data_IF_459179917194
#
_entry.id   IF_459179917194
#
_cell.length_a   1.000
_cell.length_b   1.000
_cell.length_c   1.000
_cell.angle_alpha   90.00
_cell.angle_beta   90.00
_cell.angle_gamma   90.00
#
_symmetry.space_group_name_H-M   'P 1'
#
loop_
_entity.id
_entity.type
_entity.pdbx_description
1 polymer ?
#
# COMPACT_ATOMS: atom_id res chain seq x y z
N UNK A 1 -7.67 30.81 4.75
CA UNK A 1 -8.16 31.13 5.20
C UNK A 1 -7.60 32.20 6.27
N UNK A 2 -7.27 32.79 5.96
CA UNK A 2 -6.46 34.23 6.84
C UNK A 2 -7.24 34.24 8.06
N UNK A 3 -7.17 33.82 9.77
CA UNK A 3 -7.71 34.14 10.50
C UNK A 3 -6.71 35.64 10.97
N UNK A 4 -7.13 36.81 10.86
CA UNK A 4 -6.12 37.57 11.22
C UNK A 4 -6.87 37.83 12.76
N UNK A 5 -5.73 37.59 13.51
CA UNK A 5 -6.18 37.79 15.38
C UNK A 5 -5.12 39.00 15.38
N UNK A 6 -6.10 40.12 15.45
CA UNK A 6 -5.80 41.56 16.00
C UNK A 6 -4.77 41.54 17.10
N UNK A 7 -3.90 41.58 17.26
CA UNK A 7 -3.27 42.07 18.47
C UNK A 7 -4.10 43.47 18.91
N UNK A 8 -5.02 43.41 20.14
CA UNK A 8 -4.93 44.73 20.95
C UNK A 8 -4.06 44.47 22.03
N UNK A 9 -3.34 45.70 22.20
CA UNK A 9 -2.77 46.48 23.78
C UNK A 9 -3.88 45.74 24.58
N UNK A 10 -3.65 45.57 25.57
CA UNK A 10 -4.03 46.07 26.87
C UNK A 10 -3.67 47.02 27.75
N UNK A 11 -3.78 48.12 27.09
CA UNK A 11 -3.18 49.03 28.09
C UNK A 11 -4.03 50.36 27.49
N UNK A 12 -5.33 50.45 27.13
CA UNK A 12 -5.81 51.83 26.66
C UNK A 12 -7.55 51.68 26.82
N UNK A 13 -8.13 51.36 28.01
CA UNK A 13 -9.34 52.17 27.91
C UNK A 13 -10.10 51.75 29.35
N UNK A 14 -9.82 52.26 30.75
CA UNK A 14 -10.42 52.80 31.62
C UNK A 14 -10.41 54.53 31.88
N UNK A 15 -10.70 55.17 31.60
CA UNK A 15 -11.02 56.66 31.81
C UNK A 15 -12.29 56.80 30.99
N UNK A 16 -13.84 56.64 31.54
CA UNK A 16 -14.80 57.31 31.30
C UNK A 16 -15.85 56.43 32.52
N UNK A 17 -16.97 57.24 33.04
CA UNK A 17 -17.71 56.71 34.30
C UNK A 17 -19.13 56.21 33.64
N UNK A 18 -18.76 55.12 33.87
CA UNK A 18 -20.55 54.17 34.05
C UNK A 18 -20.72 54.73 35.90
N UNK A 19 -21.71 54.98 36.07
CA UNK A 19 -22.56 54.41 36.52
C UNK A 19 -23.32 53.03 36.38
N UNK A 20 -23.21 52.18 36.98
CA UNK A 20 -24.05 51.08 37.15
C UNK A 20 -23.44 50.29 38.75
N UNK A 21 -24.56 49.76 39.55
CA UNK A 21 -24.12 49.57 40.85
C UNK A 21 -23.23 48.66 40.81
N UNK A 22 -22.62 48.47 42.43
CA UNK A 22 -22.17 46.87 42.28
C UNK A 22 -22.35 45.37 42.09
N UNK A 23 -21.47 45.58 40.85
CA UNK A 23 -20.70 44.02 40.33
C UNK A 23 -20.05 43.58 42.03
N UNK A 24 -20.16 42.63 42.44
CA UNK A 24 -19.13 42.03 43.57
C UNK A 24 -18.17 41.76 43.16
N UNK A 25 -17.12 42.40 43.92
CA UNK A 25 -15.60 42.28 43.58
C UNK A 25 -15.11 40.53 43.50
N UNK A 26 -15.67 40.23 43.70
CA UNK A 26 -16.15 38.29 43.58
C UNK A 26 -15.92 38.14 42.09
N UNK A 27 -16.87 38.59 41.18
CA UNK A 27 -17.43 38.32 40.17
C UNK A 27 -16.02 39.08 38.80
N UNK A 28 -15.81 40.14 39.33
CA UNK A 28 -14.06 40.44 38.24
C UNK A 28 -13.42 39.57 39.09
N UNK A 29 -13.01 38.76 40.03
CA UNK A 29 -11.93 38.17 40.48
C UNK A 29 -12.55 36.77 39.96
N UNK A 30 -13.65 36.28 39.89
CA UNK A 30 -13.63 35.07 38.98
C UNK A 30 -13.93 35.14 37.17
N UNK A 31 -14.09 36.12 36.54
CA UNK A 31 -13.41 36.63 35.40
C UNK A 31 -11.98 36.59 35.58
N UNK A 32 -10.62 36.71 35.83
CA UNK A 32 -9.55 37.19 35.55
C UNK A 32 -9.12 35.61 35.84
N UNK A 33 -9.67 34.92 36.74
CA UNK A 33 -9.42 33.32 37.16
C UNK A 33 -9.62 32.83 36.39
N UNK A 34 -10.76 32.63 35.59
CA UNK A 34 -11.36 31.90 34.02
C UNK A 34 -10.75 32.58 32.63
N UNK A 35 -10.24 33.68 32.92
CA UNK A 35 -9.50 34.14 31.94
C UNK A 35 -8.05 33.55 31.61
N UNK A 36 -7.61 33.46 33.29
CA UNK A 36 -5.95 32.74 33.03
C UNK A 36 -6.08 31.49 33.39
N UNK A 37 -7.06 30.68 33.49
CA UNK A 37 -7.28 29.27 33.31
C UNK A 37 -7.34 29.32 31.73
N UNK A 38 -8.24 29.90 30.85
CA UNK A 38 -7.83 29.94 29.76
C UNK A 38 -6.52 29.76 29.00
N UNK A 39 -5.96 31.32 28.85
CA UNK A 39 -5.26 31.49 28.85
C UNK A 39 -3.89 30.23 29.28
N UNK A 40 -4.24 29.47 30.10
CA UNK A 40 -2.58 28.08 30.68
C UNK A 40 -3.27 27.10 29.81
N UNK A 41 -4.43 27.31 29.54
CA UNK A 41 -4.67 25.74 28.48
C UNK A 41 -4.83 26.02 27.18
N UNK A 42 -5.02 27.01 26.34
CA UNK A 42 -4.48 27.47 25.39
C UNK A 42 -2.63 27.73 25.00
N UNK A 43 -1.90 27.86 26.12
CA UNK A 43 -0.47 27.62 26.03
C UNK A 43 -0.30 26.20 25.85
N UNK A 44 -0.72 25.69 26.75
CA UNK A 44 -0.79 23.92 26.65
C UNK A 44 -0.84 23.02 25.28
N UNK A 45 -1.99 23.59 24.44
CA UNK A 45 -2.81 23.15 23.18
C UNK A 45 -1.51 23.63 22.50
N UNK A 46 -1.46 24.90 22.53
CA UNK A 46 0.24 25.55 21.43
C UNK A 46 1.54 24.72 21.36
N UNK A 47 1.90 24.39 23.09
CA UNK A 47 2.88 23.57 22.81
C UNK A 47 3.02 22.29 22.78
N UNK A 48 1.54 21.47 23.04
CA UNK A 48 1.68 20.14 22.85
C UNK A 48 1.36 20.23 20.83
N UNK A 49 0.78 20.97 20.20
CA UNK A 49 0.71 21.18 18.72
C UNK A 49 2.04 21.77 18.40
N UNK A 50 3.17 22.35 19.15
CA UNK A 50 4.23 22.26 18.01
C UNK A 50 5.18 20.77 18.75
N UNK A 51 5.48 19.89 19.78
CA UNK A 51 5.53 18.90 19.67
C UNK A 51 4.89 17.78 18.74
N UNK A 52 3.85 17.87 18.39
CA UNK A 52 3.54 17.03 17.29
C UNK A 52 4.08 17.55 15.97
N UNK A 53 4.11 18.75 16.07
CA UNK A 53 4.86 18.97 14.10
C UNK A 53 6.14 18.73 14.45
N UNK A 54 7.35 18.85 15.27
CA UNK A 54 8.20 18.69 15.40
C UNK A 54 8.45 17.07 15.35
N UNK A 55 7.71 16.06 16.02
CA UNK A 55 7.93 14.60 15.75
C UNK A 55 7.10 14.43 14.57
N UNK A 56 6.40 15.02 13.59
CA UNK A 56 5.84 14.58 12.65
C UNK A 56 6.96 15.03 11.13
N UNK A 57 8.22 16.39 11.58
CA UNK A 57 8.68 16.34 11.04
C UNK A 57 9.99 15.62 10.76
N UNK A 58 10.24 15.29 11.89
CA UNK A 58 11.51 14.15 12.48
C UNK A 58 10.99 12.46 11.65
N UNK A 59 9.44 12.20 11.36
CA UNK A 59 9.39 11.49 11.04
C UNK A 59 9.47 10.78 9.39
N UNK A 60 9.02 12.50 9.16
CA UNK A 60 8.84 12.65 7.49
C UNK A 60 10.79 12.34 7.09
N UNK A 61 11.26 13.59 7.96
CA UNK A 61 13.01 13.52 7.31
C UNK A 61 13.31 11.66 7.18
N UNK A 62 13.14 11.21 8.45
CA UNK A 62 13.89 9.58 8.37
C UNK A 62 13.15 8.83 6.83
N UNK A 63 11.55 9.02 6.91
CA UNK A 63 11.36 8.46 6.11
C UNK A 63 11.67 8.47 4.20
N UNK A 64 12.78 9.81 4.47
CA UNK A 64 13.08 10.45 3.10
C UNK A 64 14.85 10.21 3.13
N UNK A 65 14.98 10.03 4.41
CA UNK A 65 16.34 9.23 4.26
C UNK A 65 16.34 7.74 3.91
N UNK A 66 15.07 7.15 4.52
CA UNK A 66 15.06 5.47 3.96
C UNK A 66 15.00 5.50 2.64
N UNK A 67 13.64 6.45 2.37
CA UNK A 67 13.48 6.40 0.69
C UNK A 67 15.01 6.70 -0.09
N UNK A 68 15.74 7.87 -0.31
CA UNK A 68 16.88 7.86 -0.36
C UNK A 68 17.74 6.49 -0.67
N UNK A 69 18.38 5.96 0.44
CA UNK A 69 18.87 4.61 0.49
C UNK A 69 17.97 3.25 -0.32
N UNK A 70 16.85 3.65 -0.35
CA UNK A 70 16.12 2.38 -1.44
C UNK A 70 16.07 2.87 -2.96
N UNK A 71 16.44 3.94 -3.09
CA UNK A 71 16.49 4.35 -4.81
C UNK A 71 18.04 3.64 -5.09
N UNK A 72 18.95 4.29 -3.88
CA UNK A 72 20.45 4.29 -4.28
C UNK A 72 20.62 2.73 -4.25
N UNK A 73 20.44 1.91 -3.21
CA UNK A 73 20.36 -0.15 -3.74
C UNK A 73 20.02 -0.27 -4.73
N UNK A 74 18.63 -0.40 -5.68
CA UNK A 74 17.94 -0.78 -6.02
C UNK A 74 18.68 -0.32 -7.71
N UNK A 75 19.48 0.98 -7.45
CA UNK A 75 19.92 1.33 -8.81
C UNK A 75 21.33 1.28 -9.04
N UNK A 76 21.83 0.59 -7.74
CA UNK A 76 23.32 -0.51 -7.87
C UNK A 76 23.28 -1.88 -8.36
N UNK A 77 21.81 -2.51 -8.15
CA UNK A 77 21.48 -3.99 -8.35
C UNK A 77 21.15 -3.79 -9.68
N UNK A 78 20.39 -3.40 -10.81
CA UNK A 78 19.30 -3.39 -11.88
C UNK A 78 20.53 -3.05 -12.76
N UNK A 79 20.35 -3.36 -14.10
CA UNK A 79 20.63 -3.24 -15.70
C UNK A 79 20.37 -1.81 -16.06
N UNK A 80 21.30 -1.11 -15.57
CA UNK A 80 21.02 0.53 -15.56
C UNK A 80 20.91 1.07 -17.15
N UNK A 81 21.21 0.21 -18.17
CA UNK A 81 21.21 0.67 -19.18
C UNK A 81 19.19 0.60 -20.19
N UNK A 82 18.67 -0.12 -20.17
CA UNK A 82 17.35 -0.24 -20.03
C UNK A 82 16.35 0.36 -19.23
N UNK A 83 16.90 0.80 -18.25
CA UNK A 83 16.39 1.72 -16.86
C UNK A 83 16.07 3.23 -17.95
N UNK A 84 17.00 3.83 -18.18
CA UNK A 84 17.61 4.96 -18.51
C UNK A 84 16.66 5.36 -19.89
N UNK A 85 17.05 4.23 -20.88
CA UNK A 85 15.97 4.69 -22.34
C UNK A 85 14.81 5.35 -21.60
N UNK A 86 14.04 4.35 -20.80
CA UNK A 86 12.89 4.28 -20.76
C UNK A 86 12.29 5.86 -19.61
N UNK A 87 12.78 6.04 -18.93
CA UNK A 87 12.97 7.35 -18.09
C UNK A 87 13.44 8.49 -18.99
N UNK A 88 14.56 8.48 -20.05
CA UNK A 88 14.25 9.48 -21.00
C UNK A 88 13.43 9.60 -22.06
N UNK A 89 12.32 8.16 -22.71
CA UNK A 89 11.65 8.35 -23.26
C UNK A 89 10.07 8.76 -22.72
N UNK A 90 10.07 8.38 -20.84
CA UNK A 90 8.79 9.10 -20.88
C UNK A 90 8.81 10.42 -19.88
N UNK A 91 10.28 10.37 -19.25
CA UNK A 91 10.05 11.52 -18.51
C UNK A 91 11.54 12.36 -18.73
N UNK A 92 11.39 13.24 -20.41
CA UNK A 92 12.08 14.35 -20.53
C UNK A 92 12.94 15.04 -20.15
N UNK A 93 13.26 15.95 -19.98
CA UNK A 93 13.95 16.76 -19.54
C UNK A 93 13.40 18.21 -19.14
N UNK A 94 12.11 18.60 -20.03
CA UNK A 94 11.49 19.23 -19.89
C UNK A 94 10.38 19.45 -18.63
N UNK A 95 10.65 18.50 -17.84
CA UNK A 95 9.74 18.85 -16.49
C UNK A 95 8.60 18.14 -16.72
N UNK A 96 8.15 17.23 -17.72
CA UNK A 96 7.08 16.34 -18.10
C UNK A 96 7.48 14.94 -17.78
N UNK A 97 6.72 14.07 -17.14
CA UNK A 97 7.01 12.66 -16.85
C UNK A 97 5.56 12.21 -16.78
N UNK A 98 5.58 11.05 -18.04
CA UNK A 98 4.45 10.47 -17.84
C UNK A 98 4.47 9.02 -16.97
N UNK A 99 5.37 9.19 -16.51
CA UNK A 99 5.65 7.72 -15.55
C UNK A 99 4.75 8.26 -13.99
N UNK A 100 4.30 7.35 -13.47
CA UNK A 100 3.42 7.18 -12.43
C UNK A 100 4.58 7.13 -11.25
N UNK A 101 4.48 8.31 -10.63
CA UNK A 101 5.13 7.81 -9.61
C UNK A 101 5.54 6.90 -8.26
N UNK A 102 6.32 6.50 -7.75
CA UNK A 102 6.31 5.60 -6.66
C UNK A 102 6.05 5.14 -5.35
N UNK A 103 6.02 4.74 -4.72
CA UNK A 103 6.35 5.03 -2.94
C UNK A 103 5.11 6.19 -2.77
N UNK A 104 4.05 6.28 -3.69
CA UNK A 104 2.86 7.03 -2.82
C UNK A 104 2.54 6.69 -1.32
N UNK A 105 1.99 7.71 -0.34
CA UNK A 105 1.01 7.26 0.75
C UNK A 105 -0.46 6.66 0.47
N UNK A 106 -0.38 5.22 0.43
CA UNK A 106 -1.06 4.32 0.02
C UNK A 106 -1.54 3.23 1.28
N UNK A 107 -1.85 2.51 1.27
CA UNK A 107 -3.06 1.76 2.15
C UNK A 107 -1.44 0.56 1.98
N UNK A 108 -1.53 0.05 3.61
CA UNK A 108 -1.03 -0.93 4.05
C UNK A 108 -1.53 -1.86 4.95
N UNK A 109 -1.09 -3.37 4.40
CA UNK A 109 -2.14 -4.48 4.47
C UNK A 109 -1.03 -5.31 5.48
N UNK A 110 -1.06 -5.49 6.69
CA UNK A 110 0.32 -5.80 7.43
C UNK A 110 -0.41 -7.20 8.49
N UNK A 111 -0.33 -8.99 8.08
CA UNK A 111 -0.54 -9.73 8.71
C UNK A 111 0.23 -10.56 9.66
N UNK A 112 -0.14 -10.74 10.61
CA UNK A 112 1.19 -10.34 11.95
C UNK A 112 0.76 -12.40 12.23
N UNK A 113 1.78 -13.22 12.31
CA UNK A 113 1.79 -14.46 12.74
C UNK A 113 2.90 -14.46 14.20
N UNK A 114 2.55 -13.46 15.47
CA UNK A 114 3.81 -12.52 16.35
C UNK A 114 4.61 -14.33 17.01
N UNK A 115 3.74 -15.37 17.02
CA UNK A 115 4.48 -16.72 17.92
C UNK A 115 5.95 -17.14 16.79
N UNK A 116 5.50 -16.78 15.45
CA UNK A 116 6.90 -17.13 14.56
C UNK A 116 7.39 -16.48 14.31
N UNK A 117 7.54 -14.99 15.13
CA UNK A 117 8.60 -13.92 13.83
C UNK A 117 7.77 -13.77 12.63
N UNK A 118 6.74 -13.95 12.37
CA UNK A 118 6.49 -13.99 11.01
C UNK A 118 5.48 -12.48 10.44
N UNK A 119 5.90 -12.13 9.51
CA UNK A 119 5.04 -10.63 8.43
C UNK A 119 4.72 -10.73 8.08
N UNK A 120 3.61 -10.20 6.79
CA UNK A 120 3.69 -10.49 5.28
C UNK A 120 2.53 -9.33 4.69
N UNK A 121 3.36 -8.05 4.35
CA UNK A 121 2.18 -7.41 3.90
C UNK A 121 1.60 -8.19 2.42
N UNK A 122 0.31 -7.57 2.58
CA UNK A 122 -0.99 -8.29 1.40
C UNK A 122 -1.30 -7.55 0.25
N UNK A 123 -0.84 -7.48 -0.66
CA UNK A 123 -1.08 -6.66 -1.97
C UNK A 123 -1.97 -7.13 -2.43
N UNK A 124 -3.39 -6.62 -2.99
CA UNK A 124 -4.44 -7.44 -4.01
C UNK A 124 -3.26 -7.82 -5.39
N UNK A 125 -3.66 -8.88 -5.48
CA UNK A 125 -3.99 -9.94 -6.99
C UNK A 125 -2.21 -10.66 -6.60
N UNK A 126 -1.62 -10.19 -6.06
CA UNK A 126 -0.05 -11.10 -5.51
C UNK A 126 -0.32 -12.53 -4.71
N UNK A 127 -0.95 -13.31 -5.00
CA UNK A 127 -1.57 -14.42 -3.77
C UNK A 127 -1.76 -14.30 -2.63
N UNK A 128 -2.40 -12.52 -2.43
CA UNK A 128 -3.06 -12.24 -1.45
C UNK A 128 -4.15 -13.12 -0.56
N UNK A 129 -5.04 -13.73 -1.19
CA UNK A 129 -5.81 -14.37 -0.62
C UNK A 129 -5.14 -15.54 0.44
N UNK A 130 -4.30 -16.01 0.04
CA UNK A 130 -3.81 -17.68 0.11
C UNK A 130 -2.49 -17.00 1.24
N UNK A 131 -1.90 -16.08 1.06
CA UNK A 131 -0.62 -15.41 2.06
C UNK A 131 -1.66 -15.17 3.18
N UNK A 132 -3.16 -14.43 2.80
CA UNK A 132 -3.56 -13.84 4.25
C UNK A 132 -4.11 -15.39 5.25
N UNK A 133 -4.37 -16.44 4.51
CA UNK A 133 -4.76 -17.63 4.67
C UNK A 133 -3.74 -18.08 5.38
N UNK A 134 -2.33 -18.08 5.02
CA UNK A 134 -1.47 -18.85 5.86
C UNK A 134 -1.13 -17.90 6.73
N UNK A 135 -0.71 -16.83 7.35
CA UNK A 135 -0.56 -16.36 7.80
C UNK A 135 -1.37 -16.15 9.01
N UNK A 136 -2.84 -16.28 8.73
CA UNK A 136 -4.12 -16.64 9.95
C UNK A 136 -3.70 -17.56 10.23
N UNK A 137 -3.14 -19.02 9.31
CA UNK A 137 -3.00 -20.05 10.31
C UNK A 137 -1.95 -20.44 11.13
N UNK A 138 -0.80 -19.84 10.75
CA UNK A 138 -0.28 -19.64 11.91
C UNK A 138 -0.12 -18.73 12.96
N UNK A 139 -0.95 -17.82 12.53
CA UNK A 139 -1.29 -16.82 13.86
C UNK A 139 -2.51 -17.77 15.17
N UNK A 140 -2.64 -18.84 14.26
CA UNK A 140 -3.74 -19.42 15.46
C UNK A 140 -4.09 -20.89 15.27
N UNK A 141 -2.92 -21.85 15.49
CA UNK A 141 -3.22 -23.14 14.51
C UNK A 141 -3.98 -24.08 14.86
N UNK A 142 -4.85 -24.25 16.61
CA UNK A 142 -5.93 -25.00 16.79
C UNK A 142 -7.12 -24.07 16.60
N UNK A 143 -7.19 -23.05 16.34
CA UNK A 143 -8.63 -22.05 16.16
C UNK A 143 -8.91 -22.35 14.52
N UNK A 144 -7.79 -22.13 13.69
CA UNK A 144 -7.73 -22.28 12.30
C UNK A 144 -8.67 -23.42 12.09
N UNK A 145 -7.19 -24.95 12.21
CA UNK A 145 -7.92 -26.60 11.76
C UNK A 145 -9.54 -26.69 12.72
N UNK A 146 -9.54 -26.34 13.89
CA UNK A 146 -10.90 -26.20 14.09
C UNK A 146 -11.93 -25.74 12.63
N UNK A 147 -11.92 -24.27 12.94
CA UNK A 147 -12.97 -23.72 11.72
C UNK A 147 -12.76 -23.48 10.27
N UNK A 148 -11.58 -23.91 9.99
CA UNK A 148 -11.49 -23.85 8.38
C UNK A 148 -11.23 -24.61 7.96
N UNK A 149 -11.73 -25.63 6.91
CA UNK A 149 -11.77 -27.21 6.00
C UNK A 149 -11.14 -26.91 5.13
N UNK A 150 -11.22 -26.10 4.50
CA UNK A 150 -10.66 -26.02 3.03
C UNK A 150 -10.32 -24.12 2.92
N UNK A 151 -8.56 -23.92 2.70
CA UNK A 151 -8.05 -22.78 3.48
C UNK A 151 -8.53 -22.01 1.98
N UNK A 152 -8.60 -22.22 0.89
CA UNK A 152 -9.27 -21.62 -0.04
C UNK A 152 -10.93 -20.59 -0.23
N UNK A 153 -11.44 -21.45 1.09
CA UNK A 153 -12.96 -20.88 1.41
C UNK A 153 -12.29 -19.41 2.32
N UNK A 154 -11.34 -19.49 2.90
CA UNK A 154 -11.13 -18.35 3.82
C UNK A 154 -11.04 -16.88 3.07
N UNK A 155 -11.59 -16.29 2.27
CA UNK A 155 -12.24 -15.44 1.74
C UNK A 155 -12.09 -14.09 2.57
N UNK A 156 -12.04 -12.89 1.91
CA UNK A 156 -12.16 -11.60 2.59
C UNK A 156 -13.01 -11.31 2.81
N UNK A 157 -14.75 -11.46 2.68
CA UNK A 157 -15.30 -10.77 3.58
C UNK A 157 -15.86 -12.05 5.15
N UNK A 158 -15.50 -12.58 4.72
CA UNK A 158 -15.90 -14.26 5.91
C UNK A 158 -14.47 -14.71 5.99
N UNK A 159 -13.21 -14.38 6.22
CA UNK A 159 -11.84 -14.40 6.70
C UNK A 159 -11.64 -14.87 8.17
N UNK A 160 -10.60 -16.05 8.97
CA UNK A 160 -11.62 -16.15 10.05
C UNK A 160 -10.82 -15.03 11.19
N UNK A 161 -9.42 -14.81 10.98
CA UNK A 161 -8.68 -13.56 11.60
C UNK A 161 -8.91 -12.02 11.18
N UNK A 162 -10.05 -11.86 10.36
CA UNK A 162 -10.49 -10.45 10.44
C UNK A 162 -10.19 -9.92 11.59
N UNK A 163 -9.96 -8.66 11.42
CA UNK A 163 -9.30 -7.80 12.64
C UNK A 163 -8.79 -8.28 14.16
N UNK A 164 -8.38 -9.82 13.77
CA UNK A 164 -7.40 -9.99 14.94
C UNK A 164 -5.88 -10.10 15.18
N UNK A 165 -5.74 -10.27 13.48
CA UNK A 165 -4.20 -10.55 13.27
C UNK A 165 -3.47 -9.34 11.64
N UNK A 166 -4.22 -8.41 11.54
CA UNK A 166 -4.77 -7.66 10.48
C UNK A 166 -4.34 -5.98 11.08
N UNK A 167 -3.45 -5.46 10.08
CA UNK A 167 -2.92 -4.10 10.76
C UNK A 167 -2.66 -3.00 9.60
N UNK A 168 -2.63 -1.51 9.97
CA UNK A 168 -2.61 -1.01 8.90
C UNK A 168 -0.87 -0.36 8.50
N UNK A 169 -0.30 -0.59 9.29
CA UNK A 169 1.38 0.02 9.56
C UNK A 169 2.11 -0.97 10.04
N UNK A 170 3.22 -1.31 9.19
CA UNK A 170 4.36 -1.85 9.00
C UNK A 170 5.01 -2.33 10.73
N UNK A 171 4.71 -0.97 11.36
CA UNK A 171 5.68 -0.68 12.59
C UNK A 171 4.89 -1.19 13.79
N UNK A 172 3.98 -2.25 13.50
CA UNK A 172 2.94 -2.75 14.32
C UNK A 172 3.43 -3.79 14.92
N UNK A 173 4.59 -4.34 14.38
CA UNK A 173 5.42 -5.54 14.97
C UNK A 173 6.53 -5.48 16.43
N UNK A 174 6.11 -3.62 16.21
CA UNK A 174 7.22 -3.50 17.15
C UNK A 174 7.10 -3.55 18.39
N UNK A 175 5.50 -3.66 18.61
CA UNK A 175 4.91 -3.95 19.90
C UNK A 175 4.44 -5.27 20.38
N UNK A 176 5.27 -6.11 19.49
CA UNK A 176 5.61 -7.47 19.52
C UNK A 176 6.59 -8.39 19.76
N UNK A 177 6.58 -9.50 20.88
CA UNK A 177 7.96 -10.30 20.79
C UNK A 177 7.41 -12.14 19.91
N UNK A 178 8.62 -12.12 18.95
CA UNK A 178 8.39 -13.41 18.66
C UNK A 178 8.55 -14.28 19.47
N UNK A 179 7.97 -15.69 19.55
CA UNK A 179 8.37 -16.66 20.55
C UNK A 179 9.25 -18.06 20.11
N UNK A 180 9.13 -17.59 19.18
CA UNK A 180 10.52 -19.09 18.73
C UNK A 180 11.60 -18.85 17.59
N UNK A 181 11.35 -17.68 16.64
CA UNK A 181 12.17 -17.16 16.03
C UNK A 181 13.19 -15.67 16.46
N UNK A 182 14.12 -15.30 16.09
CA UNK A 182 15.11 -14.66 16.49
C UNK A 182 14.94 -12.71 16.52
N UNK A 183 14.41 -13.46 15.04
CA UNK A 183 13.84 -11.65 14.97
C UNK A 183 12.72 -12.10 13.81
N UNK A 184 11.38 -10.65 13.77
CA UNK A 184 11.08 -10.75 12.68
C UNK A 184 11.26 -10.80 11.10
N UNK A 185 10.87 -11.94 10.23
CA UNK A 185 11.06 -11.78 8.60
C UNK A 185 9.70 -11.09 8.10
N UNK A 186 9.44 -10.37 7.29
CA UNK A 186 8.38 -9.43 6.63
C UNK A 186 8.29 -9.64 5.23
N UNK A 187 7.24 -10.65 5.17
CA UNK A 187 7.44 -11.15 3.51
C UNK A 187 6.52 -9.73 2.54
N UNK A 188 6.72 -9.85 1.18
CA UNK A 188 6.08 -9.53 0.26
C UNK A 188 6.28 -9.99 -0.74
N UNK A 189 5.02 -10.70 -1.21
CA UNK A 189 5.05 -11.31 -2.36
C UNK A 189 4.62 -10.20 -3.61
N UNK A 190 5.50 -10.08 -4.50
CA UNK A 190 5.13 -9.23 -5.86
C UNK A 190 4.97 -9.98 -6.90
N UNK A 191 4.30 -9.49 -7.91
CA UNK A 191 3.92 -10.03 -9.42
C UNK A 191 3.95 -9.42 -10.39
N UNK A 192 4.79 -10.16 -11.36
CA UNK A 192 4.57 -9.42 -12.79
C UNK A 192 3.49 -8.62 -13.03
N UNK A 193 3.97 -7.27 -13.69
CA UNK A 193 2.73 -6.18 -14.25
C UNK A 193 1.91 -6.50 -14.71
N UNK A 194 2.21 -7.21 -15.88
CA UNK A 194 0.67 -7.65 -17.11
C UNK A 194 0.35 -8.82 -16.36
N UNK A 195 0.68 -9.39 -16.40
CA UNK A 195 -0.34 -11.01 -15.23
C UNK A 195 -0.52 -10.44 -14.40
N UNK A 196 -0.71 -9.40 -13.20
CA UNK A 196 -1.25 -8.91 -12.56
C UNK A 196 -2.54 -7.92 -12.85
N UNK A 197 -2.15 -7.41 -13.94
CA UNK A 197 -2.99 -6.38 -14.01
C UNK A 197 -4.62 -7.23 -14.72
N UNK A 198 -4.15 -8.19 -15.70
CA UNK A 198 -4.83 -8.91 -16.61
C UNK A 198 -5.59 -9.89 -15.39
N UNK A 199 -5.28 -10.42 -14.35
CA UNK A 199 -5.79 -11.15 -13.07
C UNK A 199 -6.70 -10.38 -12.50
N UNK A 200 -6.29 -8.99 -12.52
CA UNK A 200 -7.33 -7.91 -11.91
C UNK A 200 -8.14 -7.69 -13.00
N UNK A 201 -8.07 -7.77 -14.15
CA UNK A 201 -9.00 -6.98 -14.95
C UNK A 201 -10.33 -8.01 -15.48
N UNK A 202 -9.38 -9.65 -15.45
CA UNK A 202 -10.77 -10.69 -15.64
C UNK A 202 -11.38 -10.96 -14.39
N UNK A 203 -11.07 -10.57 -13.42
CA UNK A 203 -11.91 -11.01 -11.78
C UNK A 203 -12.53 -9.84 -11.99
N UNK A 204 -12.44 -8.24 -12.00
CA UNK A 204 -13.19 -7.40 -11.69
C UNK A 204 -13.89 -6.65 -12.60
N UNK A 205 -13.53 -6.85 -13.53
CA UNK A 205 -14.13 -6.43 -14.96
C UNK A 205 -15.09 -6.92 -16.03
N UNK A 206 -14.66 -8.43 -15.81
CA UNK A 206 -15.52 -9.44 -16.42
C UNK A 206 -16.20 -10.64 -15.36
N UNK A 207 -15.67 -10.94 -14.24
CA UNK A 207 -16.30 -11.92 -14.16
C UNK A 207 -17.33 -11.20 -12.43
N UNK A 208 -16.71 -10.49 -12.01
CA UNK A 208 -16.83 -9.52 -10.15
C UNK A 208 -17.54 -8.47 -11.08
N UNK A 209 -19.09 -8.76 -11.48
CA UNK A 209 -19.61 -7.22 -12.74
C UNK A 209 -20.77 -7.12 -11.37
N UNK A 210 -21.34 -8.06 -11.33
CA UNK A 210 -22.72 -8.10 -10.65
C UNK A 210 -23.04 -7.43 -9.29
N UNK A 211 -23.89 -6.43 -9.09
CA UNK A 211 -24.19 -5.52 -7.91
C UNK A 211 -23.00 -4.20 -7.68
N UNK A 212 -22.09 -3.86 -8.61
CA UNK A 212 -21.54 -2.78 -8.84
C UNK A 212 -21.73 -1.65 -9.65
N UNK A 213 -22.30 -0.80 -8.90
CA UNK A 213 -22.37 0.76 -9.83
C UNK A 213 -21.14 1.06 -10.71
N UNK A 214 -20.83 0.72 -12.42
CA UNK A 214 -20.52 1.23 -13.17
C UNK A 214 -19.03 0.68 -13.36
N UNK A 215 -18.87 -0.46 -12.71
CA UNK A 215 -17.39 -1.18 -12.57
C UNK A 215 -16.54 -0.84 -13.20
N UNK A 216 -15.30 -0.58 -13.39
CA UNK A 216 -14.27 -0.61 -14.50
C UNK A 216 -14.81 0.57 -15.18
N UNK A 217 -14.85 1.86 -14.58
CA UNK A 217 -14.95 3.29 -14.99
C UNK A 217 -16.02 3.09 -16.16
N UNK A 218 -17.39 2.40 -15.95
CA UNK A 218 -17.97 2.27 -16.90
C UNK A 218 -17.38 1.56 -18.58
N UNK A 219 -16.60 1.23 -18.47
CA UNK A 219 -15.48 0.72 -19.47
C UNK A 219 -16.23 -0.72 -20.32
N UNK A 220 -17.03 -1.19 -19.33
CA UNK A 220 -17.78 -2.58 -19.91
C UNK A 220 -16.51 -3.83 -19.98
N UNK A 221 -16.36 -4.53 -21.10
CA UNK A 221 -15.44 -5.33 -20.90
C UNK A 221 -14.10 -4.33 -22.24
N UNK A 222 -14.17 -3.08 -22.57
CA UNK A 222 -13.26 -2.61 -22.97
C UNK A 222 -11.67 -2.11 -21.94
N UNK A 223 -10.76 -3.02 -22.81
CA UNK A 223 -9.36 -3.22 -21.60
C UNK A 223 -8.99 -1.77 -22.11
N UNK A 224 -8.88 -1.49 -23.36
CA UNK A 224 -8.22 0.03 -23.47
C UNK A 224 -8.55 0.94 -22.99
N UNK A 225 -10.26 1.08 -22.65
CA UNK A 225 -10.89 2.31 -21.91
C UNK A 225 -10.45 2.10 -20.23
N UNK A 226 -10.33 0.77 -20.06
CA UNK A 226 -10.01 0.64 -18.62
C UNK A 226 -8.59 1.05 -18.54
N UNK A 227 -7.58 0.78 -19.15
CA UNK A 227 -6.10 0.92 -19.18
C UNK A 227 -6.22 2.19 -18.93
N UNK A 228 -6.79 3.26 -19.90
CA UNK A 228 -6.57 4.91 -20.10
C UNK A 228 -7.04 5.18 -18.68
N UNK A 229 -8.24 5.38 -18.34
CA UNK A 229 -9.12 5.31 -17.52
C UNK A 229 -8.36 4.96 -15.69
N UNK A 230 -7.70 3.97 -15.78
CA UNK A 230 -6.50 3.93 -14.43
C UNK A 230 -5.69 4.54 -14.59
N UNK A 231 -4.79 4.74 -15.79
CA UNK A 231 -3.59 5.99 -16.20
C UNK A 231 -4.28 6.79 -15.27
N UNK A 232 -5.28 7.73 -15.83
CA UNK A 232 -5.69 9.11 -15.75
C UNK A 232 -5.78 9.06 -13.89
N UNK A 233 -6.56 8.14 -13.33
CA UNK A 233 -7.07 7.90 -11.94
C UNK A 233 -5.48 7.60 -11.33
N UNK A 234 -4.82 7.00 -11.42
CA UNK A 234 -3.22 6.68 -10.84
C UNK A 234 -2.34 7.87 -11.18
N UNK A 235 -2.31 9.15 -12.23
CA UNK A 235 -1.51 10.06 -12.49
C UNK A 235 -1.95 10.90 -11.35
N UNK A 236 -3.87 11.24 -11.43
CA UNK A 236 -4.48 12.04 -10.16
C UNK A 236 -3.82 12.22 -9.08
N UNK A 237 -3.71 10.76 -8.51
CA UNK A 237 -2.95 10.22 -7.50
C UNK A 237 -1.62 10.44 -7.21
N UNK A 238 -1.08 9.95 -7.61
CA UNK A 238 0.82 10.26 -7.64
C UNK A 238 0.98 11.82 -7.63
N UNK A 239 0.44 12.85 -8.30
CA UNK A 239 0.62 13.87 -8.17
C UNK A 239 -0.43 14.59 -7.25
N UNK A 240 -1.14 14.45 -6.62
CA UNK A 240 -1.64 15.13 -5.84
C UNK A 240 -1.16 15.20 -3.76
N UNK A 241 -0.68 14.04 -3.89
CA UNK A 241 0.02 13.02 -2.91
C UNK A 241 -0.62 13.16 -0.97
N UNK A 242 -2.09 13.69 -1.42
CA UNK A 242 -3.01 13.49 -0.22
C UNK A 242 -3.41 12.09 -0.27
N UNK A 243 -3.18 11.70 1.19
CA UNK A 243 -3.37 10.08 1.33
C UNK A 243 -4.46 9.38 0.49
N UNK A 244 -4.13 8.81 -0.09
CA UNK A 244 -4.66 7.69 -1.15
C UNK A 244 -5.83 7.03 -0.01
N UNK A 245 -6.32 7.54 0.82
CA UNK A 245 -8.03 6.63 2.00
C UNK A 245 -8.83 6.17 0.95
N UNK A 246 -9.49 6.82 -0.12
CA UNK A 246 -10.17 6.65 -0.67
C UNK A 246 -10.33 6.40 -1.67
N UNK A 247 -9.71 5.16 -2.34
CA UNK A 247 -9.18 4.62 -3.49
C UNK A 247 -10.10 3.62 -3.88
N UNK A 248 -10.55 3.48 -4.75
CA UNK A 248 -11.86 2.21 -5.26
C UNK A 248 -11.48 1.11 -5.57
N UNK A 249 -12.62 0.43 -5.86
CA UNK A 249 -12.05 -1.42 -6.20
C UNK A 249 -10.65 -1.63 -7.01
N UNK A 250 -11.46 -0.69 -8.17
CA UNK A 250 -10.32 -0.53 -9.16
C UNK A 250 -8.55 -0.07 -8.88
N UNK A 251 -8.88 0.91 -8.09
CA UNK A 251 -7.20 1.31 -7.19
C UNK A 251 -6.50 0.50 -6.87
N UNK A 252 -7.51 -0.17 -5.89
CA UNK A 252 -7.14 -1.52 -4.97
C UNK A 252 -5.82 -2.52 -5.83
N UNK A 253 -7.25 -2.96 -6.97
CA UNK A 253 -6.52 -4.33 -7.87
C UNK A 253 -5.69 -3.80 -8.94
N UNK A 254 -5.49 -2.63 -9.43
CA UNK A 254 -4.78 -2.14 -10.42
C UNK A 254 -3.57 -1.08 -10.01
N UNK A 255 -3.58 -0.59 -9.16
CA UNK A 255 -2.70 0.37 -8.32
C UNK A 255 -1.20 -0.34 -8.36
N UNK A 256 -0.14 0.45 -8.61
CA UNK A 256 0.89 -0.03 -8.48
C UNK A 256 1.57 -0.66 -7.21
N UNK A 257 2.46 -2.09 -7.21
CA UNK A 257 2.59 -2.96 -6.31
C UNK A 257 3.84 -1.53 -5.23
N UNK A 258 4.60 -1.00 -5.64
CA UNK A 258 5.36 0.24 -4.75
C UNK A 258 4.65 1.17 -4.66
N UNK A 259 3.35 1.03 -4.37
CA UNK A 259 2.77 1.94 -3.59
C UNK A 259 2.17 2.16 -2.01
N UNK A 260 2.06 0.30 -1.87
CA UNK A 260 1.45 -0.53 -0.72
C UNK A 260 2.31 -0.70 0.42
N UNK A 261 2.29 -1.15 1.08
CA UNK A 261 3.64 -1.64 2.40
C UNK A 261 4.03 -0.66 2.97
N UNK A 262 3.56 0.49 3.20
CA UNK A 262 4.77 2.03 3.23
C UNK A 262 6.44 1.50 2.94
N UNK A 263 6.93 1.31 1.27
CA UNK A 263 7.77 0.96 1.17
C UNK A 263 8.52 1.69 0.28
N UNK A 264 7.87 2.82 0.92
CA UNK A 264 9.27 4.20 0.92
C UNK A 264 10.24 4.10 2.03
N UNK A 265 9.46 3.68 3.04
CA UNK A 265 10.67 3.51 4.22
C UNK A 265 10.95 1.96 4.71
N UNK A 266 10.13 1.04 4.24
CA UNK A 266 10.77 -0.50 4.78
C UNK A 266 10.77 -1.43 3.48
N UNK A 267 11.15 -0.88 1.90
CA UNK A 267 11.33 -1.67 1.04
C UNK A 267 12.96 -3.08 1.28
N UNK A 268 13.73 -2.48 1.81
CA UNK A 268 14.48 -3.17 2.48
C UNK A 268 14.48 -3.86 3.68
N UNK A 269 13.33 -3.67 4.50
CA UNK A 269 12.92 -4.60 5.34
C UNK A 269 12.28 -5.97 4.87
N UNK A 270 11.82 -5.95 4.16
CA UNK A 270 11.05 -6.89 3.24
C UNK A 270 12.07 -7.87 2.54
N UNK A 271 11.84 -9.61 2.98
CA UNK A 271 12.10 -10.35 2.15
C UNK A 271 10.91 -10.44 1.06
N UNK A 272 11.39 -9.71 -0.22
CA UNK A 272 10.62 -9.66 -1.20
C UNK A 272 10.54 -10.75 -2.39
N UNK A 273 9.32 -11.50 -2.80
CA UNK A 273 9.28 -13.02 -3.34
C UNK A 273 8.36 -12.98 -4.32
N UNK A 274 8.91 -13.57 -5.74
CA UNK A 274 8.14 -13.00 -7.06
C UNK A 274 7.49 -13.95 -7.02
N UNK A 275 5.83 -13.92 -7.38
CA UNK A 275 5.24 -15.05 -7.55
C UNK A 275 4.38 -15.07 -8.82
N UNK A 276 4.38 -16.24 -9.78
CA UNK A 276 3.72 -16.58 -10.71
C UNK A 276 2.79 -17.86 -10.40
N UNK A 277 1.43 -18.24 -11.18
CA UNK A 277 0.71 -19.09 -11.04
C UNK A 277 1.24 -20.19 -11.46
N UNK A 278 2.70 -20.08 -12.23
CA UNK A 278 3.09 -21.72 -12.88
C UNK A 278 4.03 -22.23 -11.52
N UNK A 279 4.43 -21.26 -11.39
CA UNK A 279 5.94 -21.28 -10.28
C UNK A 279 4.82 -21.56 -8.68
N UNK A 280 3.40 -21.46 -8.46
CA UNK A 280 3.15 -21.78 -6.78
C UNK A 280 3.92 -22.89 -5.67
N UNK A 281 4.40 -23.56 -6.50
CA UNK A 281 5.01 -24.48 -5.62
C UNK A 281 6.33 -24.31 -5.19
N UNK A 282 7.42 -23.40 -6.08
CA UNK A 282 8.38 -22.75 -5.88
C UNK A 282 8.66 -22.00 -4.76
N UNK A 283 7.16 -20.76 -5.07
CA UNK A 283 7.00 -20.11 -3.63
C UNK A 283 6.90 -20.31 -2.69
N UNK A 284 5.99 -21.20 -2.51
CA UNK A 284 5.50 -22.10 -1.15
C UNK A 284 6.92 -22.82 -0.85
N UNK A 285 7.34 -23.40 -1.23
CA UNK A 285 8.43 -24.09 -1.01
C UNK A 285 9.70 -23.32 0.08
N UNK A 286 9.82 -21.95 -1.01
CA UNK A 286 10.43 -21.27 -0.45
C UNK A 286 10.14 -20.78 1.31
N UNK A 287 8.74 -20.34 1.13
CA UNK A 287 7.98 -19.74 2.19
C UNK A 287 8.13 -21.01 3.43
N UNK A 288 7.63 -22.40 3.17
CA UNK A 288 7.23 -23.37 3.99
C UNK A 288 8.57 -23.54 4.93
N UNK A 289 9.87 -24.04 3.71
CA UNK A 289 11.54 -23.90 4.77
C UNK A 289 11.63 -22.62 5.74
N UNK A 290 11.30 -21.01 5.30
CA UNK A 290 11.49 -20.49 6.42
C UNK A 290 11.11 -20.51 7.58
N UNK A 291 9.74 -20.93 7.77
CA UNK A 291 8.44 -21.11 8.29
C UNK A 291 8.81 -22.11 9.47
N UNK A 292 9.61 -23.45 8.52
CA UNK A 292 10.09 -24.86 9.68
C UNK A 292 11.29 -24.10 10.50
N UNK A 293 12.35 -23.44 9.71
CA UNK A 293 13.42 -22.49 10.74
C UNK A 293 13.15 -21.95 11.47
N UNK A 294 11.78 -21.32 11.15
CA UNK A 294 11.09 -20.14 12.63
C UNK A 294 10.16 -21.04 13.50
N UNK A 295 10.41 -22.50 13.38
CA UNK A 295 10.13 -23.28 14.48
C UNK A 295 8.26 -24.11 14.45
N UNK A 296 7.69 -23.21 12.86
CA UNK A 296 6.58 -23.83 12.91
C UNK A 296 6.16 -25.23 12.62
N UNK A 297 5.30 -26.31 12.99
CA UNK A 297 5.77 -27.81 13.51
C UNK A 297 5.37 -28.46 11.59
N UNK A 298 6.17 -29.06 11.86
CA UNK A 298 6.14 -30.23 9.78
C UNK A 298 4.52 -30.31 9.62
N UNK A 299 4.00 -30.93 10.73
CA UNK A 299 2.23 -31.06 10.77
C UNK A 299 1.32 -29.76 9.90
N UNK A 300 1.95 -29.11 10.50
CA UNK A 300 0.93 -27.31 9.82
C UNK A 300 2.04 -26.80 8.68
N UNK A 301 3.40 -27.15 8.52
CA UNK A 301 3.70 -26.81 6.91
C UNK A 301 3.37 -27.57 5.91
N UNK A 302 3.41 -29.24 6.14
CA UNK A 302 2.67 -30.11 5.03
C UNK A 302 1.05 -30.16 4.89
N UNK A 303 0.62 -29.51 5.86
CA UNK A 303 -1.35 -28.97 5.87
C UNK A 303 -1.33 -27.94 4.72
N UNK A 304 0.11 -26.67 5.24
CA UNK A 304 -0.22 -25.63 4.05
C UNK A 304 0.30 -25.68 2.54
N UNK A 305 0.73 -27.01 2.76
CA UNK A 305 1.32 -27.22 1.48
C UNK A 305 -0.13 -28.15 0.98
N UNK A 306 -0.27 -29.11 1.06
CA UNK A 306 -1.63 -29.55 0.61
C UNK A 306 -3.00 -29.02 0.49
N UNK A 307 -3.07 -28.02 0.81
CA UNK A 307 -4.36 -27.87 0.88
C UNK A 307 -4.22 -26.12 -0.39
N UNK A 308 -3.01 -25.48 0.03
CA UNK A 308 -2.62 -25.20 -1.40
C UNK A 308 -2.23 -25.23 -2.61
N UNK A 309 -1.61 -26.89 -3.50
CA UNK A 309 -1.37 -27.25 -4.43
C UNK A 309 -2.57 -28.29 -4.51
N UNK A 310 -3.30 -28.89 -3.36
CA UNK A 310 -4.50 -29.22 -4.13
C UNK A 310 -5.63 -28.29 -4.17
N UNK A 311 -5.65 -26.82 -3.92
CA UNK A 311 -6.76 -26.29 -4.07
C UNK A 311 -7.00 -25.16 -5.14
N UNK A 312 -8.09 -24.59 -5.59
CA UNK A 312 -8.19 -23.34 -6.30
C UNK A 312 -9.02 -22.52 -5.89
N UNK A 313 -8.20 -21.06 -5.52
CA UNK A 313 -9.16 -19.94 -4.94
C UNK A 313 -10.05 -19.88 -5.93
N UNK A 314 -11.71 -19.37 -5.46
CA UNK A 314 -12.82 -18.66 -5.81
C UNK A 314 -12.45 -17.70 -6.94
N UNK A 315 -11.23 -16.87 -6.47
CA UNK A 315 -11.04 -15.77 -7.89
C UNK A 315 -9.76 -16.36 -8.36
N UNK A 316 -9.36 -17.52 -8.52
CA UNK A 316 -8.45 -18.25 -9.50
C UNK A 316 -9.00 -18.06 -11.00
N UNK A 317 -8.26 -17.23 -11.83
CA UNK A 317 -8.37 -17.08 -12.74
C UNK A 317 -7.34 -17.46 -13.85
N UNK A 318 -6.45 -18.37 -13.44
CA UNK A 318 -5.05 -19.31 -14.36
C UNK A 318 -5.83 -19.70 -15.14
N UNK A 319 -5.29 -19.22 -16.48
CA UNK A 319 -5.18 -20.62 -17.47
C UNK A 319 -6.99 -20.12 -18.30
N UNK A 320 -7.64 -19.62 -17.81
CA UNK A 320 -8.88 -19.21 -18.46
C UNK A 320 -8.63 -18.57 -20.11
N UNK A 321 -9.97 -18.52 -20.92
CA UNK A 321 -9.62 -17.97 -22.53
C UNK A 321 -9.71 -16.96 -22.25
N UNK A 322 -10.45 -15.89 -20.95
CA UNK A 322 -10.31 -14.50 -21.13
C UNK A 322 -9.40 -14.36 -20.83
N UNK A 323 -8.28 -14.67 -19.80
CA UNK A 323 -7.10 -14.18 -19.61
C UNK A 323 -6.22 -14.26 -20.96
N UNK A 324 -6.13 -15.56 -21.49
CA UNK A 324 -5.58 -15.59 -22.43
C UNK A 324 -5.42 -14.85 -23.77
N UNK A 325 -6.95 -14.58 -24.04
CA UNK A 325 -7.34 -13.38 -24.99
C UNK A 325 -6.63 -12.02 -24.63
N UNK A 326 -6.74 -11.53 -23.25
CA UNK A 326 -6.78 -10.47 -22.81
C UNK A 326 -5.25 -9.97 -22.38
N UNK A 327 -4.35 -11.03 -22.47
CA UNK A 327 -2.84 -10.80 -22.07
C UNK A 327 -2.60 -10.42 -23.67
N UNK A 328 -2.81 -10.86 -24.91
CA UNK A 328 -3.03 -11.24 -26.00
C UNK A 328 -3.11 -9.69 -26.54
N UNK A 329 -4.09 -9.82 -26.60
CA UNK A 329 -4.43 -8.06 -26.77
C UNK A 329 -3.35 -7.18 -26.13
N UNK A 330 -2.92 -6.79 -25.10
CA UNK A 330 -2.12 -6.00 -24.26
C UNK A 330 -0.54 -6.28 -24.99
N UNK A 331 -0.64 -7.55 -24.82
CA UNK A 331 0.96 -7.92 -25.77
C UNK A 331 1.01 -7.79 -27.73
N UNK A 332 0.65 -7.58 -27.87
CA UNK A 332 -0.15 -7.31 -29.82
C UNK A 332 -0.06 -5.83 -29.89
N UNK A 333 -0.49 -5.00 -28.96
CA UNK A 333 -0.95 -3.80 -28.83
C UNK A 333 0.66 -2.92 -28.65
N UNK A 334 1.08 -2.03 -29.32
CA UNK A 334 1.91 -0.85 -28.88
C UNK A 334 1.82 -0.01 -27.73
N UNK A 335 0.32 1.05 -27.88
CA UNK A 335 -0.51 1.72 -27.42
C UNK A 335 -0.33 0.94 -25.98
N UNK A 336 -0.94 -0.26 -25.48
CA UNK A 336 -1.06 -0.93 -24.45
C UNK A 336 -0.28 -0.95 -23.52
N UNK A 337 1.26 -1.37 -24.45
CA UNK A 337 2.06 -1.87 -23.86
C UNK A 337 3.15 -0.56 -23.31
N UNK A 338 2.86 0.42 -23.80
CA UNK A 338 3.17 1.68 -23.45
C UNK A 338 2.46 2.07 -22.58
N UNK A 339 1.09 2.21 -22.07
CA UNK A 339 0.50 2.54 -20.90
C UNK A 339 0.60 1.47 -19.59
N UNK A 340 0.77 0.51 -20.01
CA UNK A 340 1.25 -0.92 -18.57
C UNK A 340 2.22 -0.40 -18.59
N UNK A 341 3.28 0.47 -19.18
CA UNK A 341 5.13 0.55 -18.49
C UNK A 341 5.03 1.87 -18.14
N UNK A 342 3.89 2.98 -18.79
CA UNK A 342 3.86 3.98 -17.82
C UNK A 342 3.10 4.25 -16.35
N UNK A 343 2.16 3.25 -16.36
CA UNK A 343 1.95 2.58 -15.01
C UNK A 343 2.30 1.91 -14.02
N UNK A 344 3.05 1.11 -14.40
CA UNK A 344 3.83 0.21 -14.04
C UNK A 344 5.49 -0.21 -13.95
N UNK A 345 6.40 0.86 -14.80
CA UNK A 345 7.40 0.85 -14.62
C UNK A 345 8.24 1.28 -13.33
N UNK A 346 7.73 1.33 -12.18
CA UNK A 346 8.78 1.06 -10.79
C UNK A 346 8.21 -0.18 -10.30
N UNK A 347 7.48 -0.57 -10.63
CA UNK A 347 7.48 -1.83 -10.42
C UNK A 347 8.29 -3.31 -10.90
N UNK A 348 8.58 -2.97 -12.70
CA UNK A 348 9.37 -3.37 -13.31
C UNK A 348 10.60 -3.18 -12.62
N UNK A 349 11.13 -1.98 -12.36
CA UNK A 349 12.16 -1.82 -11.92
C UNK A 349 12.34 -2.26 -10.31
N UNK A 350 11.37 -1.88 -9.22
CA UNK A 350 11.52 -2.39 -7.51
C UNK A 350 11.92 -3.57 -7.91
N UNK A 351 11.35 -4.34 -8.59
CA UNK A 351 10.96 -5.72 -8.40
C UNK A 351 11.45 -6.61 -9.60
N UNK A 352 12.40 -6.13 -10.43
CA UNK A 352 13.17 -6.74 -10.96
C UNK A 352 12.40 -7.77 -11.68
N UNK A 353 11.27 -7.45 -12.35
CA UNK A 353 10.96 -7.77 -13.72
C UNK A 353 10.99 -7.47 -15.63
N UNK A 354 11.22 -8.69 -16.22
CA UNK A 354 11.78 -7.82 -17.25
C UNK A 354 10.58 -6.69 -17.80
N UNK A 355 10.46 -5.49 -18.34
CA UNK A 355 10.51 -4.83 -19.01
C UNK A 355 9.79 -4.49 -20.52
N UNK A 356 8.60 -4.80 -20.70
CA UNK A 356 8.01 -4.95 -22.13
C UNK A 356 8.65 -4.03 -23.42
N UNK A 357 9.31 -4.87 -24.25
CA UNK A 357 9.72 -4.16 -25.25
C UNK A 357 8.78 -3.35 -25.91
N UNK A 358 9.11 -2.04 -26.05
CA UNK A 358 8.35 -1.18 -26.89
C UNK A 358 8.80 -1.17 -28.33
N UNK A 359 8.61 -0.61 -29.44
CA UNK A 359 9.09 -0.30 -30.53
C UNK A 359 9.63 1.19 -30.32
N UNK A 360 10.53 1.40 -29.92
CA UNK A 360 11.44 2.73 -30.16
C UNK A 360 11.45 2.85 -31.68
N UNK A 361 10.70 4.08 -31.73
CA UNK A 361 10.60 4.75 -33.07
C UNK A 361 12.06 5.33 -33.64
N UNK A 362 13.21 4.88 -34.38
CA UNK A 362 14.35 5.02 -34.87
C UNK A 362 14.52 6.73 -35.82
N UNK A 363 13.61 7.77 -35.28
CA UNK A 363 13.52 8.85 -35.42
C UNK A 363 14.08 9.95 -35.21
N UNK A 364 15.07 9.84 -33.79
CA UNK A 364 16.15 10.88 -33.54
C UNK A 364 17.19 10.96 -34.21
N UNK A 365 17.77 9.90 -34.83
CA UNK A 365 18.78 10.21 -36.05
C UNK A 365 19.34 10.85 -37.00
N UNK A 366 18.59 12.03 -37.24
CA UNK A 366 19.07 12.84 -38.86
C UNK A 366 19.54 13.97 -38.57
#
# INVERSE_FOLDING_TARGET
>A
MRIDFISMSVTTFIQRRFHFGQLPFLTFLVACLLCAIIYLQLQRVKQQHQTINQRVDFLRHREDSAFEKTQDFIKRNQEHYKMVIYEEKFCPHNGSCDLIKPFIHYESRQMLAPSYGVSACVIYKNFSTVLTSIICYLYDILRYQEKVKEMMKDTYNHRLCMKDNEYHSFNIRDRMTPKTAEKWTNYLIVREPLERFISGFVNKCILDVVNRDKPCYGCDENITCVMEKQYQSLKTMSNNNKAARKHTVEDAHFGPQSWHCELRAHYLDYKILQYSPAKTEELLEELLTDFEEFGVPLSVTDDIREQVLGGKTFHATFDTPERIHYTKVVEESPYLKELLVKMFYYDYVFFDFPLPVLEIDKTSDS
#
